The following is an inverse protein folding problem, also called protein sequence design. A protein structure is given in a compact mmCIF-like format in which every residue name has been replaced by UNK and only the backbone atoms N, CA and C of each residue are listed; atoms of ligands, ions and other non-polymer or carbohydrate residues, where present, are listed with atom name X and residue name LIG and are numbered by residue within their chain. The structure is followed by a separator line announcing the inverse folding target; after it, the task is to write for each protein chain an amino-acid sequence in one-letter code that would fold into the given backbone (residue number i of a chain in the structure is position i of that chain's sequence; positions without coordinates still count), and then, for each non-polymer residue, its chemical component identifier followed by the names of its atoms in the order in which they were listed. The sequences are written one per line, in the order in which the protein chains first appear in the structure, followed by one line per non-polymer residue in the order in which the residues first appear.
data_IF_985855071170
#
_entry.id   IF_985855071170
#
_cell.length_a   1.000
_cell.length_b   1.000
_cell.length_c   1.000
_cell.angle_alpha   90.00
_cell.angle_beta   90.00
_cell.angle_gamma   90.00
#
_symmetry.space_group_name_H-M   'P 1'
#
loop_
_entity.id
_entity.type
_entity.pdbx_description
1 polymer ?
#
# COMPACT_ATOMS: atom_id res chain seq x y z
N UNK A 1 2.88 -8.00 -36.95
CA UNK A 1 2.33 -6.63 -36.64
C UNK A 1 2.91 -6.86 -35.01
N UNK A 2 3.54 -5.71 -34.71
CA UNK A 2 4.04 -5.75 -33.57
C UNK A 2 3.05 -4.50 -32.69
N UNK A 3 2.07 -5.05 -32.11
CA UNK A 3 1.50 -4.60 -30.73
C UNK A 3 2.15 -4.16 -30.13
N UNK A 4 2.36 -2.66 -30.71
CA UNK A 4 2.91 -1.59 -29.29
C UNK A 4 2.18 -1.61 -27.97
N UNK A 5 2.41 -2.74 -27.03
CA UNK A 5 1.84 -2.61 -25.85
C UNK A 5 2.08 -1.20 -25.18
N UNK A 6 0.65 -0.51 -24.77
CA UNK A 6 0.63 0.83 -24.09
C UNK A 6 1.43 0.62 -23.28
N UNK A 7 2.75 1.57 -23.09
CA UNK A 7 3.90 1.80 -21.59
C UNK A 7 3.45 2.70 -20.64
N UNK A 8 2.31 2.47 -19.78
CA UNK A 8 2.02 2.86 -18.67
C UNK A 8 2.91 3.66 -17.70
N UNK A 9 3.07 4.87 -18.03
CA UNK A 9 4.08 5.49 -16.96
C UNK A 9 3.37 6.57 -15.79
N UNK A 10 4.34 6.97 -14.91
CA UNK A 10 4.05 8.35 -14.08
C UNK A 10 2.25 8.02 -13.74
N UNK A 11 1.83 9.66 -14.72
CA UNK A 11 0.33 10.02 -14.30
C UNK A 11 -0.81 9.00 -14.54
N UNK A 12 -0.26 8.49 -16.00
CA UNK A 12 -1.32 7.51 -16.88
C UNK A 12 -1.32 5.95 -16.22
N UNK A 13 -0.04 5.42 -15.47
CA UNK A 13 -0.05 4.29 -14.63
C UNK A 13 -1.09 4.59 -13.44
N UNK A 14 -0.85 5.95 -12.88
CA UNK A 14 -1.54 6.05 -11.55
C UNK A 14 -3.32 6.48 -12.01
N UNK A 15 -3.83 7.11 -13.47
CA UNK A 15 -4.75 7.07 -13.79
C UNK A 15 -5.28 5.68 -14.05
N UNK A 16 -4.71 4.54 -14.82
CA UNK A 16 -4.86 3.38 -15.10
C UNK A 16 -5.27 2.37 -13.82
N UNK A 17 -4.42 2.45 -12.50
CA UNK A 17 -4.96 1.53 -11.43
C UNK A 17 -5.88 2.15 -10.77
N UNK A 18 -5.97 3.55 -10.29
CA UNK A 18 -7.18 4.10 -10.26
C UNK A 18 -8.64 3.92 -10.93
N UNK A 19 -8.59 3.50 -12.21
CA UNK A 19 -10.01 3.46 -13.35
C UNK A 19 -9.94 1.80 -12.55
N UNK A 20 -9.15 0.89 -12.79
CA UNK A 20 -9.30 -0.43 -12.36
C UNK A 20 -9.50 -0.58 -10.80
N UNK A 21 -9.44 0.38 -9.89
CA UNK A 21 -10.42 0.22 -8.60
C UNK A 21 -10.98 0.39 -8.59
N UNK A 22 -11.81 1.34 -9.56
CA UNK A 22 -13.32 2.24 -9.33
C UNK A 22 -14.20 1.02 -9.81
N UNK A 23 -13.04 0.43 -11.48
CA UNK A 23 -14.42 -0.45 -11.55
C UNK A 23 -14.48 -1.49 -11.42
N UNK A 24 -13.28 -2.05 -10.51
CA UNK A 24 -13.78 -3.51 -10.15
C UNK A 24 -14.95 -3.65 -8.67
N UNK A 25 -14.49 -2.05 -8.07
CA UNK A 25 -15.65 -1.85 -7.23
C UNK A 25 -17.12 -1.23 -7.45
N UNK A 26 -17.12 -0.59 -8.84
CA UNK A 26 -18.38 -0.64 -9.42
C UNK A 26 -19.17 -1.60 -10.00
N UNK A 27 -18.14 -2.86 -10.37
CA UNK A 27 -18.82 -4.02 -10.51
C UNK A 27 -19.35 -4.85 -9.61
N UNK A 28 -18.90 -4.71 -8.74
CA UNK A 28 -18.79 -5.35 -7.42
C UNK A 28 -20.33 -4.45 -6.75
N UNK A 29 -20.66 -3.64 -6.99
CA UNK A 29 -22.08 -3.09 -6.36
C UNK A 29 -22.90 -3.17 -7.70
N UNK A 30 -22.73 -3.23 -8.40
CA UNK A 30 -23.83 -3.38 -9.67
C UNK A 30 -24.15 -4.75 -9.75
N UNK A 31 -23.14 -6.04 -9.44
CA UNK A 31 -23.95 -7.85 -9.67
C UNK A 31 -24.34 -8.31 -8.37
N UNK A 32 -24.13 -7.42 -7.31
CA UNK A 32 -24.96 -7.55 -6.05
C UNK A 32 -25.78 -7.39 -6.04
N UNK A 33 -26.96 -8.23 -5.22
CA UNK A 33 -28.72 -7.74 -5.45
C UNK A 33 -28.34 -6.74 -3.97
N UNK A 34 -28.25 -7.62 -3.34
CA UNK A 34 -28.36 -7.14 -2.00
C UNK A 34 -26.79 -6.23 -1.27
N UNK A 35 -26.92 -4.63 -1.49
CA UNK A 35 -26.13 -3.83 -0.94
C UNK A 35 -25.02 -4.25 0.07
N UNK A 36 -26.07 -4.12 1.36
CA UNK A 36 -24.97 -4.26 2.26
C UNK A 36 -23.82 -5.69 2.10
N UNK A 37 -24.13 -6.39 1.76
CA UNK A 37 -23.39 -7.77 1.12
C UNK A 37 -22.34 -7.24 -0.22
N UNK A 38 -23.24 -6.54 -0.79
CA UNK A 38 -22.07 -5.93 -2.03
C UNK A 38 -20.90 -5.02 -1.25
N UNK A 39 -21.44 -4.31 -0.13
CA UNK A 39 -20.74 -2.92 0.22
C UNK A 39 -19.31 -3.86 0.90
N UNK A 40 -19.80 -4.89 1.98
CA UNK A 40 -19.12 -5.72 2.66
C UNK A 40 -17.64 -6.61 1.81
N UNK A 41 -18.33 -6.88 0.62
CA UNK A 41 -17.40 -7.64 -0.70
C UNK A 41 -16.13 -6.45 -1.46
N UNK A 42 -16.70 -5.04 -1.73
CA UNK A 42 -16.05 -4.50 -2.13
C UNK A 42 -15.28 -3.86 -0.94
N UNK A 43 -15.35 -3.74 0.02
CA UNK A 43 -14.29 -3.49 1.46
C UNK A 43 -13.58 -4.76 1.14
N UNK A 44 -13.90 -5.61 1.15
CA UNK A 44 -12.84 -6.73 0.86
C UNK A 44 -11.72 -7.10 -0.11
N UNK A 45 -12.39 -6.22 -1.39
CA UNK A 45 -11.97 -6.22 -2.84
C UNK A 45 -10.71 -5.18 -2.40
N UNK A 46 -11.57 -3.79 -1.94
CA UNK A 46 -10.20 -2.80 -1.94
C UNK A 46 -8.96 -2.82 -1.00
N UNK A 47 -9.52 -3.79 -0.02
CA UNK A 47 -8.60 -3.74 1.35
C UNK A 47 -7.27 -4.61 0.79
N UNK A 48 -7.88 -5.76 -0.17
CA UNK A 48 -6.76 -6.60 -0.98
C UNK A 48 -6.37 -5.70 -1.96
N UNK A 49 -6.90 -5.08 -2.62
CA UNK A 49 -6.05 -4.07 -4.17
C UNK A 49 -5.15 -3.32 -3.22
N UNK A 50 -5.85 -2.59 -1.75
CA UNK A 50 -4.66 -1.77 -1.58
C UNK A 50 -3.34 -2.44 -0.57
N UNK A 51 -3.72 -3.48 -0.31
CA UNK A 51 -2.69 -4.79 0.33
C UNK A 51 -1.58 -5.01 -0.96
N UNK A 52 -1.71 -5.16 -2.15
CA UNK A 52 -1.11 -5.37 -2.53
C UNK A 52 -0.19 -4.45 -3.97
N UNK A 53 -0.98 -3.35 -3.87
CA UNK A 53 -0.36 -2.32 -4.44
C UNK A 53 1.26 -1.26 -3.18
N UNK A 54 0.24 -1.71 -1.86
CA UNK A 54 1.61 -1.18 -0.69
C UNK A 54 2.62 -1.89 -0.44
N UNK A 55 2.50 -3.58 -0.45
CA UNK A 55 3.43 -4.47 -1.34
C UNK A 55 4.71 -4.06 -2.07
N UNK A 56 3.79 -4.12 -3.38
CA UNK A 56 4.85 -3.65 -4.59
C UNK A 56 5.28 -2.06 -4.20
N UNK A 57 4.61 -1.42 -3.90
CA UNK A 57 5.82 -0.12 -3.56
C UNK A 57 6.69 0.02 -2.09
N UNK A 58 6.67 -1.33 -1.56
CA UNK A 58 7.12 -1.90 -0.08
C UNK A 58 8.65 -2.26 -0.17
N UNK A 59 8.30 -3.24 -1.28
CA UNK A 59 9.56 -4.42 -1.86
C UNK A 59 10.41 -3.62 -2.69
N UNK A 60 9.65 -2.79 -3.11
CA UNK A 60 10.45 -2.19 -4.96
C UNK A 60 12.14 -2.28 -4.66
N UNK A 61 12.40 -1.25 -3.45
CA UNK A 61 13.93 -0.96 -3.45
C UNK A 61 14.36 -2.12 -2.94
N UNK A 62 14.04 -3.28 -2.02
CA UNK A 62 14.88 -4.18 -1.68
C UNK A 62 14.67 -5.66 -3.29
N UNK A 63 13.92 -5.08 -3.72
CA UNK A 63 13.93 -6.02 -5.08
C UNK A 63 14.84 -5.84 -6.26
N UNK A 64 14.98 -4.18 -6.38
CA UNK A 64 16.28 -3.78 -7.02
C UNK A 64 17.82 -3.70 -6.50
N UNK A 65 17.50 -4.16 -5.49
CA UNK A 65 18.95 -5.05 -4.83
C UNK A 65 19.11 -6.15 -4.91
N UNK A 66 18.38 -7.09 -4.54
CA UNK A 66 18.42 -8.07 -3.83
C UNK A 66 18.67 -8.95 -5.75
N UNK A 67 17.63 -8.88 -5.96
CA UNK A 67 17.25 -9.44 -7.68
C UNK A 67 16.93 -8.01 -8.59
N UNK A 68 18.36 -7.47 -9.17
CA UNK A 68 18.22 -5.88 -10.23
C UNK A 68 17.52 -7.26 -11.47
N UNK A 69 16.75 -6.60 -11.81
CA UNK A 69 16.11 -6.81 -12.95
C UNK A 69 14.87 -5.78 -13.61
N UNK A 70 14.89 -5.79 -15.19
CA UNK A 70 14.25 -4.51 -15.57
C UNK A 70 12.81 -4.09 -15.11
N UNK A 71 11.97 -5.18 -14.65
CA UNK A 71 10.73 -4.92 -13.83
C UNK A 71 11.25 -4.67 -12.13
N UNK A 72 12.02 -4.67 -11.40
CA UNK A 72 12.81 -4.50 -10.10
C UNK A 72 12.74 -2.96 -10.20
N UNK A 73 13.89 -2.53 -11.26
CA UNK A 73 14.09 -0.72 -12.15
C UNK A 73 12.73 -0.15 -11.99
N UNK A 74 12.18 -0.87 -12.91
CA UNK A 74 10.20 0.00 -13.47
C UNK A 74 9.78 0.14 -11.61
N UNK A 75 9.37 -0.69 -11.36
CA UNK A 75 8.64 -0.64 -9.52
C UNK A 75 9.59 0.45 -8.70
N UNK A 76 10.69 0.28 -8.65
CA UNK A 76 11.71 1.68 -8.38
C UNK A 76 11.39 2.78 -8.50
N UNK A 77 10.93 2.99 -10.07
CA UNK A 77 10.86 4.56 -10.89
C UNK A 77 9.56 4.92 -10.64
N UNK A 78 8.46 3.97 -10.54
CA UNK A 78 7.22 4.02 -10.71
C UNK A 78 6.52 4.36 -9.02
N UNK A 79 7.19 3.88 -8.42
CA UNK A 79 6.88 3.58 -6.59
C UNK A 79 6.27 4.56 -6.35
N UNK A 80 6.53 6.32 -6.49
CA UNK A 80 5.59 7.04 -6.32
C UNK A 80 4.03 6.78 -6.83
N UNK A 81 3.71 6.38 -7.87
CA UNK A 81 2.61 6.65 -8.33
C UNK A 81 1.65 5.00 -8.16
N UNK A 82 2.25 4.21 -7.35
CA UNK A 82 1.78 2.82 -7.17
C UNK A 82 1.72 3.02 -5.60
N UNK A 83 2.07 4.44 -5.04
CA UNK A 83 2.01 4.11 -3.65
C UNK A 83 0.94 5.44 -4.10
N UNK A 84 0.47 6.13 -4.45
CA UNK A 84 -0.51 7.02 -4.73
C UNK A 84 -2.15 6.63 -5.03
N UNK A 85 -1.95 5.04 -5.95
CA UNK A 85 -2.87 4.05 -6.28
C UNK A 85 -3.41 3.69 -5.09
N UNK A 86 -2.22 3.17 -4.18
CA UNK A 86 -2.27 2.32 -2.96
C UNK A 86 -3.25 3.07 -1.64
N UNK A 87 -2.78 4.84 -1.80
CA UNK A 87 -3.75 5.85 -0.74
C UNK A 87 -5.34 6.20 -1.56
N UNK A 88 -5.25 6.18 -3.13
CA UNK A 88 -6.55 5.92 -3.59
C UNK A 88 -7.35 4.83 -3.31
N UNK A 89 -6.79 3.72 -3.52
CA UNK A 89 -7.70 1.95 -3.05
C UNK A 89 -8.17 2.55 -1.57
N UNK A 90 -7.16 3.20 -0.67
CA UNK A 90 -7.71 3.17 0.46
C UNK A 90 -8.38 4.35 0.65
N UNK A 91 -8.76 5.37 0.06
CA UNK A 91 -9.86 6.33 0.12
C UNK A 91 -11.43 5.60 -0.45
N UNK A 92 -11.22 4.99 -1.11
CA UNK A 92 -12.50 4.12 -1.73
C UNK A 92 -12.74 3.14 -1.00
N UNK A 93 -11.45 2.41 -0.18
CA UNK A 93 -12.03 1.60 1.05
C UNK A 93 -12.78 2.08 1.95
N UNK A 94 -12.27 3.68 2.54
CA UNK A 94 -12.59 4.14 3.47
C UNK A 94 -14.09 4.56 3.33
N UNK A 95 -14.59 5.29 2.11
CA UNK A 95 -15.79 5.32 1.57
C UNK A 95 -17.05 4.33 1.67
N UNK A 96 -16.53 3.36 1.38
CA UNK A 96 -16.64 2.14 1.58
C UNK A 96 -17.81 1.70 2.79
N UNK A 97 -15.87 1.87 3.95
CA UNK A 97 -16.55 1.65 5.04
C UNK A 97 -17.49 1.85 6.20
N UNK A 98 -17.40 3.46 5.38
CA UNK A 98 -18.41 4.85 5.84
C UNK A 98 -19.70 4.57 5.54
N UNK A 99 -19.96 3.88 4.03
CA UNK A 99 -21.08 3.51 3.48
C UNK A 99 -21.57 2.30 4.60
N UNK A 100 -20.86 1.23 4.39
CA UNK A 100 -21.60 0.00 5.29
C UNK A 100 -21.98 0.60 6.46
N UNK A 101 -21.77 1.31 7.19
CA UNK A 101 -21.63 1.56 8.83
C UNK A 101 -23.39 2.52 8.87
N UNK A 102 -23.80 3.30 7.54
CA UNK A 102 -24.94 3.95 7.22
C UNK A 102 -25.94 2.89 6.85
N UNK A 103 -25.47 1.43 6.00
CA UNK A 103 -26.58 0.63 5.57
C UNK A 103 -26.70 -0.44 6.58
N UNK A 104 -25.67 -0.71 7.80
CA UNK A 104 -25.64 -1.72 8.84
C UNK A 104 -25.79 -1.03 9.67
N UNK A 105 -27.18 -0.52 10.68
CA UNK A 105 -27.12 0.08 11.58
C UNK A 105 -26.30 -0.09 13.02
N UNK A 106 -25.73 -1.33 13.17
CA UNK A 106 -24.79 -1.78 14.47
C UNK A 106 -23.46 -2.19 14.11
N UNK A 107 -23.20 -2.08 13.25
CA UNK A 107 -21.89 -1.36 12.64
C UNK A 107 -21.26 -0.61 13.36
N UNK A 108 -21.42 0.73 13.44
CA UNK A 108 -21.08 1.73 14.18
C UNK A 108 -20.67 1.40 15.48
N UNK A 109 -22.13 1.35 16.33
CA UNK A 109 -21.70 0.65 17.77
C UNK A 109 -21.19 -0.63 17.97
N UNK A 110 -21.17 -1.40 17.15
CA UNK A 110 -19.86 -2.41 17.61
C UNK A 110 -18.67 -2.59 17.50
N UNK A 111 -18.09 -1.72 17.08
CA UNK A 111 -16.83 -0.67 17.38
C UNK A 111 -15.69 0.02 18.40
N UNK A 112 -15.17 -0.59 19.07
CA UNK A 112 -14.04 0.21 19.96
C UNK A 112 -13.58 1.61 19.89
N UNK A 113 -13.21 2.40 20.20
CA UNK A 113 -11.81 3.27 20.05
C UNK A 113 -10.59 2.52 19.88
N UNK A 114 -10.70 1.72 21.03
CA UNK A 114 -8.85 1.01 21.13
C UNK A 114 -9.07 -0.05 20.11
N UNK A 115 -10.11 -0.66 19.65
CA UNK A 115 -10.30 -1.56 17.97
C UNK A 115 -9.93 -0.91 16.46
N UNK A 116 -10.12 0.60 17.01
CA UNK A 116 -9.94 1.57 15.44
C UNK A 116 -8.53 1.95 15.65
N UNK A 117 -7.74 2.23 16.55
CA UNK A 117 -6.42 2.74 17.27
C UNK A 117 -5.62 2.36 15.42
N UNK A 118 -5.22 0.74 15.19
CA UNK A 118 -4.30 0.71 14.14
C UNK A 118 -4.84 1.55 12.70
N UNK A 119 -6.17 1.86 12.67
CA UNK A 119 -7.09 1.47 11.39
C UNK A 119 -6.63 3.15 11.24
N UNK A 120 -6.64 4.06 12.36
CA UNK A 120 -7.17 5.50 12.32
C UNK A 120 -5.11 5.90 12.27
N UNK A 121 -4.27 5.42 12.70
CA UNK A 121 -3.08 5.30 12.72
C UNK A 121 -2.70 5.19 11.22
N UNK A 122 -3.32 4.53 10.33
CA UNK A 122 -3.15 3.91 9.33
C UNK A 122 -3.08 5.27 8.28
N UNK A 123 -4.45 5.42 8.68
CA UNK A 123 -4.90 6.63 7.47
C UNK A 123 -4.60 7.90 7.91
N UNK A 124 -3.92 8.29 9.04
CA UNK A 124 -3.34 9.85 9.05
C UNK A 124 -1.90 9.22 8.59
N UNK A 125 -1.24 8.45 8.37
CA UNK A 125 0.21 8.01 7.49
C UNK A 125 -0.09 8.41 6.28
N UNK A 126 -1.14 7.49 5.39
CA UNK A 126 -1.73 7.57 4.28
C UNK A 126 -1.62 9.15 3.90
N UNK A 127 -2.63 9.71 4.66
CA UNK A 127 -2.95 11.16 4.48
C UNK A 127 -1.59 11.85 4.67
N UNK A 128 -0.83 11.83 5.45
CA UNK A 128 0.25 12.51 5.06
C UNK A 128 1.33 12.30 4.54
N UNK A 129 1.90 10.90 4.06
CA UNK A 129 2.67 10.60 2.72
C UNK A 129 2.04 11.22 1.69
N UNK A 130 0.57 11.52 1.11
CA UNK A 130 -0.03 11.58 -0.01
C UNK A 130 -0.06 12.92 -0.67
N UNK A 131 -0.17 13.80 0.60
CA UNK A 131 0.24 15.52 0.83
C UNK A 131 1.64 15.77 0.40
N UNK A 132 2.31 15.00 0.87
CA UNK A 132 3.64 15.30 0.67
C UNK A 132 4.36 14.34 -0.40
N UNK A 133 3.63 13.90 -1.36
CA UNK A 133 4.30 13.15 -2.63
C UNK A 133 4.21 14.04 -3.99
N UNK A 134 3.65 15.01 -3.69
CA UNK A 134 3.81 16.11 -4.51
C UNK A 134 5.37 17.11 -4.73
N UNK A 135 5.68 17.80 -5.69
CA UNK A 135 7.13 18.79 -5.59
C UNK A 135 7.04 19.97 -4.75
N UNK A 136 5.65 20.50 -4.56
CA UNK A 136 5.70 21.50 -3.76
C UNK A 136 5.83 21.25 -2.51
N UNK A 137 5.34 20.29 -2.24
CA UNK A 137 5.00 19.84 -0.63
C UNK A 137 6.22 19.12 -0.20
N UNK A 138 6.92 18.54 -0.71
CA UNK A 138 8.18 17.69 -0.61
C UNK A 138 9.09 19.03 -0.49
N UNK A 139 8.89 20.03 -0.62
CA UNK A 139 10.09 21.42 -0.46
C UNK A 139 9.93 21.89 0.35
N UNK A 140 8.99 22.04 0.51
CA UNK A 140 8.37 22.59 1.71
C UNK A 140 8.82 22.20 3.40
N UNK A 141 8.52 20.85 3.71
CA UNK A 141 8.75 19.97 4.31
C UNK A 141 10.58 19.75 4.39
N UNK A 142 10.87 19.73 3.47
CA UNK A 142 12.48 19.94 3.18
C UNK A 142 12.77 18.24 3.30
N UNK A 143 14.05 17.60 2.50
CA UNK A 143 14.09 16.65 2.25
C UNK A 143 14.36 15.67 3.46
N UNK A 144 14.71 15.81 4.60
CA UNK A 144 15.40 15.13 5.23
C UNK A 144 14.00 14.48 6.29
N UNK A 145 12.99 15.55 6.61
CA UNK A 145 11.42 15.34 6.79
C UNK A 145 10.93 14.55 6.27
N UNK A 146 10.88 15.13 4.58
CA UNK A 146 9.96 13.73 3.99
C UNK A 146 10.58 12.57 3.50
N UNK A 147 11.52 12.01 3.91
CA UNK A 147 12.51 11.01 4.25
C UNK A 147 12.48 10.24 5.45
N UNK A 148 12.32 10.90 6.52
CA UNK A 148 12.00 10.27 7.85
C UNK A 148 10.62 10.04 7.53
N UNK A 149 9.51 11.10 7.20
CA UNK A 149 8.09 10.84 7.04
C UNK A 149 7.59 9.31 6.42
N UNK A 150 8.31 9.28 5.33
CA UNK A 150 8.36 8.56 4.09
C UNK A 150 8.62 6.75 4.34
N UNK A 151 9.97 6.86 5.01
CA UNK A 151 10.54 5.55 5.73
C UNK A 151 9.81 5.29 6.81
N UNK A 152 9.33 6.44 8.04
CA UNK A 152 8.42 5.77 9.10
C UNK A 152 7.40 5.27 8.71
N UNK A 153 6.16 5.89 7.86
CA UNK A 153 5.10 5.53 7.23
C UNK A 153 4.77 4.51 6.58
N UNK A 154 5.93 4.10 5.81
CA UNK A 154 5.81 2.77 4.78
C UNK A 154 5.86 1.48 6.91
N UNK A 155 6.92 1.57 7.29
CA UNK A 155 7.15 1.16 8.46
C UNK A 155 5.88 0.49 9.64
N UNK A 156 5.04 2.09 9.50
CA UNK A 156 3.51 2.18 10.41
C UNK A 156 3.04 1.01 9.83
N UNK A 157 2.63 1.21 7.88
CA UNK A 157 1.07 0.74 7.61
C UNK A 157 1.78 -0.28 7.42
N UNK A 158 2.98 -1.26 7.31
CA UNK A 158 3.55 -2.85 7.57
C UNK A 158 3.41 -3.29 8.62
N UNK A 159 3.50 -2.47 9.83
CA UNK A 159 2.93 -2.92 11.07
C UNK A 159 1.27 -2.94 11.26
N UNK A 160 0.44 -1.66 10.72
CA UNK A 160 -0.76 -1.86 10.53
C UNK A 160 -1.41 -2.84 9.68
N UNK A 161 -0.90 -3.59 8.85
CA UNK A 161 -1.35 -5.08 8.16
C UNK A 161 -0.50 -5.88 8.16
N UNK A 162 0.14 -6.12 9.49
CA UNK A 162 0.62 -7.31 9.50
C UNK A 162 -0.19 -7.57 10.59
N UNK A 163 -0.47 -6.61 11.86
CA UNK A 163 -1.38 -6.57 13.18
C UNK A 163 -2.94 -6.97 12.78
N UNK A 164 -3.20 -6.27 11.47
CA UNK A 164 -4.73 -6.73 11.17
C UNK A 164 -4.98 -7.79 10.60
N UNK A 165 -3.99 -8.47 9.69
CA UNK A 165 -4.39 -10.01 9.48
C UNK A 165 -3.96 -10.82 10.46
N UNK A 166 -3.10 -10.85 11.54
CA UNK A 166 -2.79 -11.57 12.35
C UNK A 166 -3.41 -11.89 13.60
N UNK A 167 -4.14 -10.40 13.73
CA UNK A 167 -5.24 -10.66 15.26
C UNK A 167 -6.67 -11.41 14.14
N UNK A 168 -6.85 -11.80 12.85
CA UNK A 168 -8.18 -12.26 11.96
C UNK A 168 -7.89 -13.32 11.99
N UNK A 169 -6.71 -13.86 12.39
CA UNK A 169 -6.19 -15.59 12.02
C UNK A 169 -7.44 -16.60 12.74
N UNK A 170 -7.75 -15.94 14.23
CA UNK A 170 -8.45 -16.50 14.84
C UNK A 170 -9.69 -17.33 14.18
N UNK A 171 -10.32 -16.19 13.26
CA UNK A 171 -11.62 -15.51 12.51
C UNK A 171 -11.86 -16.74 11.62
N UNK A 172 -10.53 -16.57 10.60
CA UNK A 172 -10.63 -17.85 9.75
C UNK A 172 -9.31 -17.65 9.33
N UNK A 173 -9.02 -19.57 8.82
CA UNK A 173 -7.25 -19.82 8.79
C UNK A 173 -6.91 -18.74 7.26
N UNK A 174 -7.42 -18.07 6.12
CA UNK A 174 -7.30 -17.53 5.49
C UNK A 174 -6.58 -16.66 5.71
N UNK A 175 -6.86 -15.65 6.47
CA UNK A 175 -5.67 -14.84 7.29
C UNK A 175 -4.03 -15.12 7.34
N UNK A 176 -3.95 -15.95 7.83
CA UNK A 176 -2.48 -16.81 7.43
C UNK A 176 -1.61 -16.45 6.05
N UNK A 177 -2.47 -16.55 5.28
CA UNK A 177 -1.90 -16.12 3.84
C UNK A 177 -0.94 -14.25 3.99
N UNK A 178 -1.92 -13.44 3.58
CA UNK A 178 -2.23 -12.66 3.68
C UNK A 178 -0.71 -12.01 4.84
N UNK A 179 -1.22 -12.46 6.05
CA UNK A 179 -0.08 -12.10 7.44
C UNK A 179 1.39 -12.95 6.83
N UNK A 180 1.22 -14.15 6.26
CA UNK A 180 2.40 -14.76 5.98
C UNK A 180 3.28 -13.72 4.43
N UNK A 181 2.34 -13.54 4.10
CA UNK A 181 2.98 -12.60 2.37
C UNK A 181 3.71 -11.28 2.66
N UNK A 182 2.77 -10.47 4.06
CA UNK A 182 3.25 -9.16 4.78
C UNK A 182 4.13 -9.33 5.69
N UNK A 183 4.71 -10.46 6.63
CA UNK A 183 5.76 -11.02 7.20
C UNK A 183 7.25 -11.31 6.09
N UNK A 184 7.15 -12.29 5.00
CA UNK A 184 7.92 -12.32 4.15
C UNK A 184 8.55 -10.92 3.55
N UNK A 185 7.76 -9.84 3.15
CA UNK A 185 7.87 -8.92 2.84
C UNK A 185 8.67 -7.78 3.72
N UNK A 186 8.57 -7.63 4.98
CA UNK A 186 9.33 -7.20 6.10
C UNK A 186 10.36 -7.59 6.10
N UNK A 187 10.69 -9.19 5.69
CA UNK A 187 12.12 -10.09 5.75
C UNK A 187 12.64 -9.33 4.79
N UNK A 188 12.38 -9.30 3.78
CA UNK A 188 13.00 -9.17 1.82
C UNK A 188 13.49 -7.82 2.03
N UNK A 189 12.62 -7.01 3.03
CA UNK A 189 13.03 -5.45 2.82
C UNK A 189 13.86 -5.32 3.87
N UNK A 190 13.88 -5.96 5.38
CA UNK A 190 14.90 -6.05 5.88
C UNK A 190 16.68 -6.02 5.58
N UNK A 191 16.68 -7.52 4.66
CA UNK A 191 17.48 -8.27 4.14
C UNK A 191 18.10 -7.29 2.85
N UNK A 192 16.96 -6.61 2.45
CA UNK A 192 17.64 -5.56 0.95
C UNK A 192 17.97 -3.99 1.39
N UNK A 193 18.12 -4.00 3.11
CA UNK A 193 18.36 -3.40 3.28
C UNK A 193 19.75 -2.79 3.86
N UNK A 194 19.71 -4.24 4.52
CA UNK A 194 21.39 -5.04 4.65
C UNK A 194 22.18 -5.17 3.61
N UNK A 195 21.81 -4.87 2.71
CA UNK A 195 22.39 -5.28 1.68
C UNK A 195 22.93 -4.11 0.77
N UNK A 196 21.49 -3.07 0.92
CA UNK A 196 22.02 -2.02 0.39
C UNK A 196 23.62 -1.25 1.27
N UNK A 197 23.43 -1.45 2.59
CA UNK A 197 24.31 -0.81 3.51
C UNK A 197 25.93 -1.55 3.45
N UNK A 198 26.15 -2.89 3.11
CA UNK A 198 27.20 -3.56 2.66
C UNK A 198 27.60 -2.76 1.18
N UNK A 199 26.68 -2.58 0.16
CA UNK A 199 27.23 -2.05 -1.10
C UNK A 199 27.86 -0.88 -0.82
N UNK A 200 27.58 0.02 0.01
CA UNK A 200 28.14 1.53 0.44
C UNK A 200 29.57 1.32 0.73
N UNK A 201 29.59 0.82 1.80
CA UNK A 201 30.47 0.17 2.65
C UNK A 201 31.61 -0.03 2.12
N UNK A 202 31.66 -1.00 1.13
CA UNK A 202 32.24 -1.30 -0.31
C UNK A 202 32.55 -0.76 -0.97
N UNK A 203 32.24 0.22 -1.32
CA UNK A 203 32.46 1.21 -2.44
C UNK A 203 33.27 2.47 -1.74
N UNK A 204 32.59 2.84 -0.47
CA UNK A 204 33.71 3.84 0.40
C UNK A 204 35.50 3.61 0.33
N UNK A 205 35.69 2.13 0.86
CA UNK A 205 36.65 1.53 1.11
C UNK A 205 37.51 1.61 -0.53
N UNK A 206 36.92 1.73 -1.75
CA UNK A 206 37.58 1.49 -2.84
C UNK A 206 37.79 3.07 -3.14
N UNK A 207 37.39 4.20 -2.65
CA UNK A 207 37.78 5.54 -2.81
C UNK A 207 38.86 5.51 -1.67
N UNK A 208 39.18 5.08 -0.78
CA UNK A 208 39.80 5.73 0.13
C UNK A 208 41.45 4.62 0.01
N UNK A 209 41.47 3.89 -0.72
CA UNK A 209 42.19 3.14 -1.29
C UNK A 209 42.94 3.19 -2.65
#
# INVERSE_FOLDING_TARGET
MNAQIPRYHGWSLFGLLSLLVLSMTALILAFNPDLIEATRTAIRATARTSFALFLAAFTASAFAVLVPSPLSKTLVRERRFIGLAFAFSHLVHAALIYTYGQLNPEFWPGRTTVGNIPGSIGYLFIILMTLTSFKTTTRLIGRKAWKALHVSGMWVLAAVFTYSNFKRIPLSAWYVLPFGIMFSAIVVRVIGKLAQKAKRVAADRKLTQ
#
